data_IF_690010204860
#
_entry.id   IF_690010204860
#
_cell.length_a   1.000
_cell.length_b   1.000
_cell.length_c   1.000
_cell.angle_alpha   90.00
_cell.angle_beta   90.00
_cell.angle_gamma   90.00
#
_symmetry.space_group_name_H-M   'P 1'
#
loop_
_entity.id
_entity.type
_entity.pdbx_description
1 polymer ?
#
# COMPACT_ATOMS: atom_id res chain seq x y z
N UNK A 1 67.36 39.77 18.12
CA UNK A 1 66.97 38.35 18.94
C UNK A 1 65.63 38.78 19.34
N UNK A 2 64.48 38.46 18.29
CA UNK A 2 63.31 37.75 19.01
C UNK A 2 62.18 37.32 17.96
N UNK A 3 62.22 36.33 17.95
CA UNK A 3 61.60 35.29 17.20
C UNK A 3 60.10 34.59 17.85
N UNK A 4 59.20 35.09 17.89
CA UNK A 4 58.12 34.28 18.21
C UNK A 4 57.44 32.93 17.59
N UNK A 5 57.16 32.03 18.29
CA UNK A 5 56.85 30.61 17.40
C UNK A 5 55.28 30.90 16.90
N UNK A 6 55.19 30.57 15.69
CA UNK A 6 53.86 30.62 15.24
C UNK A 6 53.40 29.01 15.14
N UNK A 7 51.86 28.91 16.00
CA UNK A 7 51.49 27.57 15.71
C UNK A 7 50.52 27.24 14.66
N UNK A 8 50.96 25.98 14.22
CA UNK A 8 50.45 26.09 12.76
C UNK A 8 49.04 25.17 13.24
N UNK A 9 48.20 25.86 13.00
CA UNK A 9 46.43 25.04 12.97
C UNK A 9 46.51 24.16 12.05
N UNK A 10 46.31 22.82 11.94
CA UNK A 10 45.76 22.00 10.89
C UNK A 10 44.43 21.98 11.01
N UNK A 11 43.66 22.50 10.14
CA UNK A 11 42.49 22.12 9.49
C UNK A 11 42.39 20.91 9.71
N UNK A 12 41.85 19.89 9.98
CA UNK A 12 41.39 18.67 10.05
C UNK A 12 40.08 19.27 9.06
N UNK A 13 40.29 19.05 7.48
CA UNK A 13 38.85 18.89 6.93
C UNK A 13 38.23 17.86 7.03
N UNK A 14 37.22 17.82 7.85
CA UNK A 14 36.33 16.47 8.46
C UNK A 14 35.50 16.78 7.07
N UNK A 15 35.71 15.09 6.01
CA UNK A 15 34.79 14.97 4.84
C UNK A 15 33.35 14.57 6.07
N UNK A 16 32.92 15.31 6.16
CA UNK A 16 31.18 15.31 6.81
C UNK A 16 30.61 13.99 5.40
N UNK A 17 30.68 12.68 5.27
CA UNK A 17 29.93 12.09 4.24
C UNK A 17 28.67 12.85 4.54
N UNK A 18 27.78 12.95 3.49
CA UNK A 18 26.56 13.47 3.46
C UNK A 18 25.94 11.61 3.92
N UNK A 19 25.06 11.24 4.95
CA UNK A 19 23.88 9.92 4.80
C UNK A 19 23.66 10.23 3.44
N UNK A 20 24.33 8.69 2.91
CA UNK A 20 23.94 8.40 1.38
C UNK A 20 22.67 7.60 2.32
N UNK A 21 21.82 8.16 1.78
CA UNK A 21 20.13 8.02 1.47
C UNK A 21 19.86 6.51 0.53
N UNK A 22 20.37 5.50 1.32
CA UNK A 22 20.48 3.92 0.62
C UNK A 22 18.64 3.31 0.16
N UNK A 23 18.74 2.99 -0.44
CA UNK A 23 17.38 2.13 -1.09
C UNK A 23 16.75 1.90 -0.55
N UNK A 24 15.27 1.36 -1.05
CA UNK A 24 14.19 0.02 0.27
C UNK A 24 13.20 -0.25 -0.34
N UNK A 25 13.26 -1.51 -1.06
CA UNK A 25 12.48 -2.66 -0.30
C UNK A 25 13.31 -2.78 0.96
N UNK A 26 12.76 -2.67 1.95
CA UNK A 26 12.79 -2.44 2.82
C UNK A 26 12.50 -4.14 3.84
N UNK A 27 13.79 -4.36 4.72
CA UNK A 27 13.33 -5.73 5.93
C UNK A 27 12.59 -5.01 6.84
N UNK A 28 11.87 -3.88 7.16
CA UNK A 28 11.03 -3.82 7.86
C UNK A 28 10.78 -2.47 7.70
N UNK A 29 9.46 -1.82 8.24
CA UNK A 29 8.96 -0.52 7.73
C UNK A 29 8.93 0.54 8.18
N UNK A 30 9.68 0.29 9.80
CA UNK A 30 10.08 0.82 10.71
C UNK A 30 11.63 1.03 10.45
N UNK A 31 12.61 0.60 9.35
CA UNK A 31 13.66 0.99 9.59
C UNK A 31 14.08 2.39 8.47
N UNK A 32 12.95 2.91 7.65
CA UNK A 32 12.75 4.00 6.71
C UNK A 32 12.00 5.09 7.41
N UNK A 33 12.70 6.32 7.57
CA UNK A 33 11.97 7.28 8.08
C UNK A 33 10.55 7.78 7.34
N UNK A 34 9.17 7.74 8.27
CA UNK A 34 8.24 8.14 7.52
C UNK A 34 7.19 6.80 7.08
N UNK A 35 7.94 5.98 6.58
CA UNK A 35 7.27 4.59 5.94
C UNK A 35 6.66 3.99 6.97
N UNK A 36 6.40 4.13 7.38
CA UNK A 36 5.37 3.51 8.78
C UNK A 36 4.32 4.82 9.32
N UNK A 37 4.39 5.74 8.46
CA UNK A 37 3.00 6.85 8.94
C UNK A 37 2.06 6.52 7.95
N UNK A 38 2.28 5.25 7.06
CA UNK A 38 0.72 4.76 6.45
C UNK A 38 0.68 3.53 7.18
N UNK A 39 0.65 3.25 8.49
CA UNK A 39 0.37 2.31 8.91
C UNK A 39 -0.02 2.54 10.59
N UNK A 40 -1.37 2.40 11.00
CA UNK A 40 -1.63 2.44 11.83
C UNK A 40 -1.17 2.03 13.12
N UNK A 41 -0.78 2.97 14.08
CA UNK A 41 0.21 3.11 14.90
C UNK A 41 2.02 2.50 14.42
N UNK A 42 2.05 2.74 12.92
CA UNK A 42 3.32 2.67 12.62
C UNK A 42 3.75 0.74 12.28
N UNK A 43 2.22 0.00 12.76
CA UNK A 43 2.49 -1.20 12.84
C UNK A 43 1.35 -2.16 11.23
N UNK A 44 3.07 -2.82 10.44
CA UNK A 44 1.98 -3.15 9.36
C UNK A 44 1.01 -4.32 9.68
N UNK A 45 0.09 -4.72 8.94
CA UNK A 45 -0.43 -6.34 9.42
C UNK A 45 0.46 -7.66 9.58
N UNK A 46 -0.26 -8.36 10.34
CA UNK A 46 0.49 -8.85 11.27
C UNK A 46 0.38 -10.62 10.68
N UNK A 47 1.39 -11.26 10.92
CA UNK A 47 0.44 -13.18 9.95
C UNK A 47 0.88 -13.15 9.08
N UNK A 48 1.42 -12.22 8.47
CA UNK A 48 1.61 -12.44 6.99
C UNK A 48 3.11 -12.70 6.98
N UNK A 49 3.81 -14.03 6.91
CA UNK A 49 5.17 -14.30 7.12
C UNK A 49 5.55 -14.91 5.60
N UNK A 50 5.56 -14.77 4.53
CA UNK A 50 6.50 -15.24 3.87
C UNK A 50 8.03 -14.29 3.57
N UNK A 51 9.21 -15.07 3.83
CA UNK A 51 10.67 -14.63 3.28
C UNK A 51 10.61 -14.22 1.71
N UNK A 52 10.39 -14.37 0.77
CA UNK A 52 10.02 -13.93 -0.31
C UNK A 52 9.20 -12.66 -0.88
N UNK A 53 8.36 -12.60 0.05
CA UNK A 53 7.98 -11.06 0.09
C UNK A 53 8.18 -10.34 0.04
N UNK A 54 8.44 -8.74 -0.67
CA UNK A 54 9.29 -7.56 -0.66
C UNK A 54 8.66 -6.33 0.20
N UNK A 55 8.54 -5.82 1.02
CA UNK A 55 8.12 -4.78 1.53
C UNK A 55 8.53 -3.45 1.15
N UNK A 56 8.00 -2.92 0.10
CA UNK A 56 7.98 -1.97 -0.69
C UNK A 56 7.75 -0.18 -0.08
N UNK A 57 8.95 0.31 0.84
CA UNK A 57 8.10 2.07 0.73
C UNK A 57 8.22 2.60 -0.31
N UNK A 58 6.92 2.74 -0.68
CA UNK A 58 6.72 3.47 -2.11
C UNK A 58 6.89 5.00 -1.91
N UNK A 59 7.60 5.13 -2.79
CA UNK A 59 8.63 6.88 -2.54
C UNK A 59 8.49 7.36 -4.30
N UNK A 60 7.95 8.73 -4.11
CA UNK A 60 7.80 9.21 -5.66
C UNK A 60 7.96 10.87 -5.25
N UNK A 61 9.05 11.16 -5.83
CA UNK A 61 9.64 12.29 -6.05
C UNK A 61 10.78 12.57 -4.62
N UNK A 62 10.96 11.69 -3.89
CA UNK A 62 12.11 11.84 -2.72
C UNK A 62 11.15 11.20 -1.81
N UNK A 63 10.09 11.54 -1.24
CA UNK A 63 9.08 11.30 -0.68
C UNK A 63 8.41 9.80 -0.44
N UNK A 64 8.54 9.10 1.00
CA UNK A 64 7.53 8.38 1.57
C UNK A 64 5.94 8.05 0.83
N UNK A 65 4.96 7.58 -0.12
CA UNK A 65 3.81 7.79 0.35
C UNK A 65 3.08 7.31 0.75
N UNK A 66 3.09 5.62 0.37
CA UNK A 66 2.73 4.27 1.14
C UNK A 66 3.47 3.42 1.16
N UNK A 67 2.65 2.31 1.38
CA UNK A 67 3.50 1.00 1.53
C UNK A 67 2.72 0.06 0.80
N UNK A 68 3.67 -1.13 0.80
CA UNK A 68 3.28 -2.10 -0.42
C UNK A 68 4.13 -3.53 -0.11
N UNK A 69 3.17 -4.40 0.45
CA UNK A 69 3.95 -6.09 0.92
C UNK A 69 3.41 -6.77 -0.84
N UNK A 70 4.80 -7.21 -1.17
CA UNK A 70 4.75 -6.94 -3.09
C UNK A 70 5.05 -8.90 -3.38
N UNK A 71 4.90 -9.23 -4.00
CA UNK A 71 4.38 -11.15 -4.49
C UNK A 71 5.61 -10.42 -5.47
N UNK A 72 6.52 -10.76 -5.74
CA UNK A 72 7.78 -10.72 -6.85
C UNK A 72 7.42 -11.99 -7.53
N UNK A 73 6.79 -13.07 -7.40
CA UNK A 73 6.58 -14.54 -7.99
C UNK A 73 5.30 -14.54 -8.89
N UNK A 74 4.15 -13.93 -8.14
CA UNK A 74 3.08 -13.61 -8.73
C UNK A 74 3.23 -12.37 -9.57
N UNK A 75 4.10 -11.33 -8.98
CA UNK A 75 4.32 -9.79 -9.20
C UNK A 75 2.52 -9.22 -9.19
N UNK A 76 2.38 -9.08 -8.12
CA UNK A 76 1.53 -8.86 -7.65
C UNK A 76 1.23 -8.44 -6.47
N UNK A 77 0.97 -6.95 -5.77
CA UNK A 77 0.76 -6.64 -4.23
C UNK A 77 0.19 -8.12 -3.39
N UNK A 78 0.21 -7.95 -2.69
CA UNK A 78 -0.75 -8.94 -1.41
C UNK A 78 -1.38 -8.00 -0.74
N UNK A 79 -0.99 -6.53 -0.38
CA UNK A 79 -1.45 -5.53 0.12
C UNK A 79 -0.61 -4.57 -0.11
N UNK A 80 -1.58 -3.01 -0.47
CA UNK A 80 -0.95 -1.53 -0.03
C UNK A 80 -2.07 -1.03 0.98
N UNK A 81 -1.27 -0.30 1.61
CA UNK A 81 -1.44 0.06 2.94
C UNK A 81 -1.42 1.53 2.83
N UNK A 82 -2.61 2.69 3.28
CA UNK A 82 -1.71 4.28 2.98
C UNK A 82 -2.82 4.85 3.88
N UNK A 83 -2.55 6.19 3.92
CA UNK A 83 -3.96 6.93 4.90
C UNK A 83 -4.16 7.48 3.92
N UNK A 84 -5.72 7.54 3.98
CA UNK A 84 -7.08 8.62 3.17
C UNK A 84 -6.67 9.62 3.23
N UNK A 85 -7.30 10.18 2.51
CA UNK A 85 -6.98 12.20 2.07
C UNK A 85 -8.22 12.63 1.88
N UNK A 86 -9.05 14.05 2.26
CA UNK A 86 -10.21 14.26 2.20
C UNK A 86 -9.77 14.91 0.55
N UNK A 87 -11.18 14.16 -0.11
CA UNK A 87 -10.67 14.08 -1.59
C UNK A 87 -12.07 14.88 -2.36
N UNK A 88 -12.42 15.56 -2.87
CA UNK A 88 -13.80 15.92 -3.36
C UNK A 88 -13.98 14.42 -4.60
N UNK A 89 -13.07 13.10 -4.89
CA UNK A 89 -13.29 12.24 -5.67
C UNK A 89 -12.60 12.59 -7.02
N UNK A 90 -11.97 13.77 -7.67
CA UNK A 90 -11.24 13.76 -9.04
C UNK A 90 -10.40 12.24 -9.37
N UNK A 91 -10.74 11.94 -9.89
CA UNK A 91 -9.30 11.19 -10.75
C UNK A 91 -8.79 11.69 -11.37
N UNK A 92 -7.49 11.34 -12.01
CA UNK A 92 -6.35 12.06 -13.08
C UNK A 92 -5.59 10.84 -13.55
N UNK A 93 -6.13 10.89 -15.01
CA UNK A 93 -6.14 9.61 -15.63
C UNK A 93 -4.49 9.93 -16.35
N UNK A 94 -4.29 10.87 -16.09
CA UNK A 94 -3.09 11.77 -17.18
C UNK A 94 -1.34 11.15 -16.57
N UNK A 95 -1.20 10.45 -15.13
CA UNK A 95 0.37 10.02 -15.01
C UNK A 95 0.54 9.27 -16.09
N UNK A 96 1.76 9.16 -16.14
CA UNK A 96 2.87 8.13 -16.78
C UNK A 96 2.63 6.79 -15.84
N UNK A 97 2.63 5.18 -16.33
CA UNK A 97 2.78 4.17 -15.25
C UNK A 97 4.29 3.77 -15.08
N UNK A 98 4.18 3.45 -14.07
CA UNK A 98 5.71 3.61 -13.16
C UNK A 98 6.52 2.04 -12.68
N UNK A 99 7.53 1.86 -12.15
CA UNK A 99 8.17 0.99 -11.86
C UNK A 99 8.99 1.13 -11.00
N UNK A 100 9.48 -0.01 -9.75
CA UNK A 100 10.53 0.07 -9.10
C UNK A 100 11.42 -0.35 -9.58
N UNK A 101 12.49 0.53 -9.54
CA UNK A 101 13.68 -0.34 -9.60
C UNK A 101 14.74 -1.03 -8.99
N UNK A 102 14.44 -0.69 -7.71
CA UNK A 102 15.12 -1.19 -6.59
C UNK A 102 14.44 -2.70 -6.47
N UNK A 103 13.37 -2.84 -7.32
CA UNK A 103 12.80 -4.50 -7.63
C UNK A 103 13.89 -5.32 -8.24
N UNK A 104 14.53 -4.72 -9.82
CA UNK A 104 15.31 -5.34 -11.05
C UNK A 104 16.84 -5.67 -10.55
N UNK A 105 17.19 -4.08 -9.62
CA UNK A 105 18.69 -4.08 -9.33
C UNK A 105 18.67 -3.67 -8.18
N UNK A 106 19.92 -4.15 -7.97
CA UNK A 106 20.47 -4.47 -6.21
C UNK A 106 20.96 -2.54 -5.40
N UNK A 107 21.06 -2.16 -6.62
CA UNK A 107 21.61 -0.24 -6.60
C UNK A 107 20.35 0.33 -7.56
N UNK A 108 19.34 0.01 -7.34
CA UNK A 108 18.11 0.83 -8.45
C UNK A 108 18.02 1.47 -7.06
N UNK A 109 17.10 2.94 -7.78
CA UNK A 109 16.67 4.27 -7.51
C UNK A 109 15.09 3.51 -6.57
N UNK A 110 15.58 4.32 -5.11
CA UNK A 110 14.52 3.76 -4.38
C UNK A 110 13.05 4.85 -4.77
N UNK A 111 12.90 5.65 -5.50
CA UNK A 111 12.11 6.21 -6.49
C UNK A 111 11.41 5.66 -7.05
N UNK A 112 10.13 5.16 -7.31
CA UNK A 112 9.35 4.60 -8.55
C UNK A 112 9.63 5.79 -9.90
N UNK A 113 9.69 5.27 -10.82
CA UNK A 113 10.00 5.93 -12.29
C UNK A 113 9.21 5.59 -13.46
N UNK A 114 8.75 6.63 -14.22
CA UNK A 114 8.21 6.34 -15.36
C UNK A 114 8.87 5.34 -16.38
N UNK A 115 7.80 3.89 -16.50
CA UNK A 115 9.17 3.37 -18.01
C UNK A 115 9.15 4.15 -18.96
N UNK A 116 10.98 3.57 -19.80
CA UNK A 116 10.86 4.13 -20.51
C UNK A 116 10.61 4.07 -22.18
N UNK A 117 9.92 4.64 -22.73
CA UNK A 117 9.88 5.04 -23.99
C UNK A 117 10.79 4.43 -25.19
N UNK A 118 10.88 3.03 -24.84
CA UNK A 118 11.91 2.14 -25.36
C UNK A 118 12.03 0.78 -24.82
N UNK A 119 13.52 0.20 -25.15
CA UNK A 119 13.79 -1.20 -24.76
C UNK A 119 13.80 -0.73 -23.35
N UNK A 120 12.62 -1.67 -22.73
CA UNK A 120 12.91 -1.96 -21.44
C UNK A 120 14.21 -3.42 -21.33
N UNK A 121 15.08 -2.82 -20.07
CA UNK A 121 16.05 -4.31 -19.86
C UNK A 121 15.56 -5.17 -19.37
N UNK A 122 15.32 -6.85 -19.98
CA UNK A 122 14.81 -7.59 -19.80
C UNK A 122 14.90 -8.06 -18.41
N UNK A 123 15.92 -7.44 -16.95
CA UNK A 123 15.66 -8.28 -15.89
C UNK A 123 14.37 -7.21 -14.77
N UNK A 124 13.73 -5.69 -15.42
CA UNK A 124 12.30 -5.58 -14.99
C UNK A 124 11.59 -6.73 -15.09
N UNK A 125 11.25 -7.73 -15.92
CA UNK A 125 10.42 -9.10 -16.16
C UNK A 125 10.15 -9.94 -15.43
N UNK A 126 11.19 -9.90 -15.09
CA UNK A 126 11.68 -11.43 -13.93
C UNK A 126 11.57 -10.89 -12.57
N UNK A 127 11.35 -9.60 -12.15
CA UNK A 127 11.14 -9.77 -10.66
C UNK A 127 9.29 -8.30 -10.36
N UNK A 128 9.14 -7.96 -11.58
CA UNK A 128 7.70 -7.04 -11.51
C UNK A 128 6.89 -7.29 -12.57
N UNK A 129 5.56 -7.01 -12.57
CA UNK A 129 4.97 -6.43 -13.94
C UNK A 129 5.25 -5.72 -14.79
N UNK A 130 5.29 -5.74 -16.12
CA UNK A 130 5.67 -4.92 -16.75
C UNK A 130 4.07 -4.73 -17.58
N UNK A 131 4.39 -3.27 -18.94
CA UNK A 131 3.20 -2.57 -19.13
C UNK A 131 2.83 -3.76 -20.40
N UNK A 132 3.35 -4.48 -21.23
CA UNK A 132 3.14 -5.86 -22.08
C UNK A 132 2.63 -7.04 -21.56
N UNK A 133 2.49 -6.85 -19.84
CA UNK A 133 1.96 -7.79 -19.65
C UNK A 133 0.52 -7.97 -19.12
N UNK A 134 -0.13 -6.25 -19.84
CA UNK A 134 -1.58 -6.29 -19.45
C UNK A 134 -2.02 -5.86 -20.53
N UNK A 135 -1.04 -5.39 -21.91
CA UNK A 135 -0.99 -4.76 -23.40
C UNK A 135 -2.17 -6.08 -24.30
N UNK A 136 -2.17 -7.32 -23.69
CA UNK A 136 -3.04 -8.30 -24.57
C UNK A 136 -4.64 -9.09 -23.99
N UNK A 137 -4.74 -8.39 -23.15
CA UNK A 137 -5.69 -9.11 -22.36
C UNK A 137 -6.78 -8.05 -21.80
N UNK A 138 -7.48 -7.86 -22.67
CA UNK A 138 -8.76 -7.25 -22.91
C UNK A 138 -9.82 -7.06 -21.81
N UNK A 139 -9.76 -8.51 -21.16
CA UNK A 139 -10.84 -8.87 -20.11
C UNK A 139 -10.43 -8.05 -18.74
N UNK A 140 -9.20 -7.86 -18.50
CA UNK A 140 -8.83 -6.95 -16.95
C UNK A 140 -8.41 -5.29 -17.34
N UNK A 141 -8.75 -4.82 -15.69
CA UNK A 141 -8.45 -3.60 -15.73
C UNK A 141 -6.76 -3.23 -15.32
N UNK A 142 -6.14 -2.79 -15.08
CA UNK A 142 -4.98 -1.99 -14.20
C UNK A 142 -5.74 -1.70 -12.51
N UNK A 143 -6.37 -2.62 -11.66
CA UNK A 143 -6.90 -2.07 -10.76
C UNK A 143 -5.81 -1.91 -9.70
N UNK A 144 -6.58 -0.38 -8.96
CA UNK A 144 -5.32 -0.16 -8.06
C UNK A 144 -6.02 -0.37 -6.92
N UNK A 145 -4.85 -1.20 -5.82
CA UNK A 145 -5.28 -1.00 -4.69
C UNK A 145 -5.14 0.00 -3.52
N UNK A 146 -4.16 1.07 -3.32
CA UNK A 146 -4.12 2.23 -3.03
C UNK A 146 -5.13 3.21 -4.68
N UNK A 147 -6.23 3.66 -4.29
CA UNK A 147 -6.71 4.14 -5.38
C UNK A 147 -6.75 5.80 -5.21
N UNK A 148 -6.15 6.23 -6.76
CA UNK A 148 -5.95 7.75 -6.77
C UNK A 148 -7.25 8.50 -5.81
N UNK A 149 -8.58 8.59 -6.19
CA UNK A 149 -9.31 9.06 -6.00
C UNK A 149 -9.30 9.07 -4.49
N UNK A 150 -8.56 8.32 -3.69
CA UNK A 150 -8.52 8.54 -2.22
C UNK A 150 -7.44 9.11 -1.62
N UNK A 151 -6.67 9.90 -2.82
CA UNK A 151 -5.61 10.83 -2.75
C UNK A 151 -5.64 12.32 -3.28
N UNK A 152 -5.02 13.28 -2.48
CA UNK A 152 -5.90 14.57 -2.95
C UNK A 152 -4.46 15.61 -3.17
N UNK A 153 -3.46 15.49 -2.62
CA UNK A 153 -2.06 15.78 -3.24
C UNK A 153 -1.27 15.21 -4.75
N UNK A 154 -1.14 15.70 -5.90
CA UNK A 154 -0.87 15.64 -7.21
C UNK A 154 -0.03 14.71 -7.22
N UNK A 155 0.94 14.71 -6.15
CA UNK A 155 2.01 13.54 -6.22
C UNK A 155 2.07 12.79 -5.82
N UNK A 156 0.40 12.37 -4.54
CA UNK A 156 0.67 11.44 -4.12
C UNK A 156 -0.47 10.77 -4.84
N UNK A 157 -1.59 11.26 -5.56
CA UNK A 157 -2.05 10.56 -7.17
C UNK A 157 -1.31 9.85 -7.63
N UNK A 158 -0.06 10.76 -8.29
CA UNK A 158 0.83 10.06 -9.12
C UNK A 158 1.67 8.69 -8.41
N UNK A 159 1.81 8.17 -7.58
CA UNK A 159 2.36 7.30 -7.08
C UNK A 159 1.21 6.81 -6.74
N UNK A 160 0.16 6.67 -7.14
CA UNK A 160 -0.84 5.35 -7.18
C UNK A 160 -0.95 4.06 -8.69
N UNK A 161 0.26 5.35 -9.35
CA UNK A 161 0.20 4.57 -10.83
C UNK A 161 1.76 3.69 -11.05
N UNK A 162 2.37 3.16 -10.06
CA UNK A 162 2.95 1.94 -10.27
C UNK A 162 2.17 0.82 -10.17
N UNK A 163 3.42 -0.12 -10.91
CA UNK A 163 2.54 -1.33 -11.57
C UNK A 163 2.79 -2.45 -10.27
N UNK A 164 3.41 -1.69 -9.32
CA UNK A 164 3.15 -2.52 -8.03
C UNK A 164 2.07 -2.36 -7.00
N UNK A 165 1.71 -1.29 -7.39
CA UNK A 165 0.09 -0.94 -6.64
C UNK A 165 -1.33 -2.06 -7.27
N UNK A 166 -0.53 -2.27 -8.40
CA UNK A 166 -2.20 -2.77 -9.31
C UNK A 166 -2.18 -3.89 -9.70
N UNK A 167 -3.17 -4.53 -9.63
CA UNK A 167 -3.68 -6.11 -9.98
C UNK A 167 -4.16 -6.48 -10.82
N UNK A 168 -4.43 -7.47 -11.62
CA UNK A 168 -5.70 -7.78 -12.74
C UNK A 168 -7.13 -7.93 -11.88
N UNK A 169 -7.36 -6.76 -12.43
CA UNK A 169 -9.31 -6.82 -11.90
C UNK A 169 -10.45 -7.05 -13.32
N UNK A 170 -11.27 -8.05 -13.45
CA UNK A 170 -12.19 -7.74 -14.42
C UNK A 170 -12.50 -6.38 -14.89
N UNK A 171 -12.90 -6.47 -15.81
CA UNK A 171 -13.14 -5.02 -16.34
C UNK A 171 -14.60 -4.45 -15.58
N UNK A 172 -15.72 -5.78 -15.76
CA UNK A 172 -17.26 -5.13 -15.21
C UNK A 172 -16.82 -5.02 -13.54
N UNK A 173 -15.72 -5.60 -13.09
CA UNK A 173 -15.57 -5.55 -11.34
C UNK A 173 -15.09 -4.13 -11.28
N UNK A 174 -14.33 -4.18 -11.66
CA UNK A 174 -13.30 -2.45 -11.46
C UNK A 174 -14.26 -1.14 -12.14
N UNK A 175 -14.65 -1.35 -13.17
CA UNK A 175 -15.85 -0.24 -13.48
C UNK A 175 -17.24 0.13 -12.61
N UNK A 176 -17.30 -0.99 -11.75
CA UNK A 176 -18.67 -1.30 -11.38
C UNK A 176 -18.47 -1.68 -9.94
N UNK A 177 -18.94 -2.70 -9.52
CA UNK A 177 -18.95 -2.61 -8.09
C UNK A 177 -18.03 -2.29 -7.26
N UNK A 178 -16.77 -2.42 -7.84
CA UNK A 178 -15.49 -1.94 -6.66
C UNK A 178 -15.57 -0.36 -6.79
N UNK A 179 -15.65 0.28 -7.89
CA UNK A 179 -15.74 1.64 -8.22
C UNK A 179 -16.62 2.25 -7.11
N UNK A 180 -17.48 1.61 -7.22
CA UNK A 180 -18.85 2.43 -6.19
C UNK A 180 -18.46 2.06 -4.65
N UNK A 181 -17.74 1.33 -4.67
CA UNK A 181 -17.48 0.66 -2.98
C UNK A 181 -16.12 1.82 -2.71
N UNK A 182 -15.11 1.72 -3.68
CA UNK A 182 -14.03 2.85 -3.38
C UNK A 182 -14.70 4.37 -3.00
N UNK A 183 -15.99 4.49 -3.88
CA UNK A 183 -16.39 6.08 -3.72
C UNK A 183 -17.73 6.05 -2.50
N UNK A 184 -17.97 4.93 -2.11
CA UNK A 184 -18.63 5.20 -1.14
C UNK A 184 -17.54 5.18 0.52
N UNK A 185 -16.75 4.38 0.36
CA UNK A 185 -15.82 4.36 1.60
C UNK A 185 -15.27 6.00 1.63
N UNK A 186 -15.17 6.63 0.72
CA UNK A 186 -14.32 8.00 0.28
C UNK A 186 -15.89 8.71 0.97
N UNK A 187 -16.75 8.55 0.50
CA UNK A 187 -17.94 9.71 0.94
C UNK A 187 -17.97 9.67 2.95
N UNK A 188 -18.10 8.26 2.66
CA UNK A 188 -18.10 7.85 4.35
C UNK A 188 -16.63 8.67 5.11
N UNK A 189 -15.74 8.24 4.59
CA UNK A 189 -14.35 9.47 5.33
C UNK A 189 -14.36 10.29 5.35
N UNK A 190 -14.63 10.62 4.57
CA UNK A 190 -15.07 12.09 4.03
C UNK A 190 -15.98 12.81 5.24
N UNK A 191 -17.08 12.40 5.39
CA UNK A 191 -17.88 12.91 6.59
C UNK A 191 -18.20 12.51 7.82
N UNK A 192 -17.60 11.21 8.19
CA UNK A 192 -17.77 11.31 9.54
C UNK A 192 -16.21 10.57 10.37
N UNK A 193 -15.06 10.33 9.70
CA UNK A 193 -13.67 10.43 10.22
C UNK A 193 -12.94 11.87 10.57
N UNK A 194 -12.99 12.22 11.25
CA UNK A 194 -12.39 13.42 12.34
C UNK A 194 -10.91 13.44 12.15
N UNK A 195 -10.11 12.21 12.42
CA UNK A 195 -9.03 12.03 12.33
C UNK A 195 -7.91 11.16 10.94
N UNK A 196 -7.46 11.09 10.96
CA UNK A 196 -6.76 9.77 10.41
C UNK A 196 -6.94 8.74 9.88
N UNK A 197 -7.55 8.44 8.79
CA UNK A 197 -8.22 7.33 8.63
C UNK A 197 -6.52 6.60 7.87
N UNK A 198 -6.43 5.44 7.93
CA UNK A 198 -5.49 3.90 7.53
C UNK A 198 -5.90 3.22 6.83
N UNK A 199 -6.47 2.34 5.76
CA UNK A 199 -6.73 1.68 4.41
C UNK A 199 -5.13 0.58 4.55
N UNK A 200 -5.77 -0.64 4.60
CA UNK A 200 -5.38 -1.59 3.95
C UNK A 200 -5.95 -2.58 3.31
N UNK A 201 -6.01 -2.75 1.75
CA UNK A 201 -6.61 -3.32 0.50
C UNK A 201 -5.44 -4.41 0.00
N UNK A 202 -6.09 -5.36 -0.39
CA UNK A 202 -5.27 -6.42 -0.70
C UNK A 202 -5.92 -7.57 -1.23
N UNK A 203 -5.49 -8.55 -1.61
CA UNK A 203 -6.08 -9.93 -2.13
C UNK A 203 -5.76 -11.16 -2.04
N UNK A 204 -6.51 -12.24 -2.55
CA UNK A 204 -6.40 -13.42 -2.03
C UNK A 204 -6.09 -13.99 -3.48
N UNK A 205 -5.65 -15.28 -3.40
CA UNK A 205 -5.04 -16.24 -4.94
C UNK A 205 -5.61 -17.10 -4.83
N UNK A 206 -6.14 -17.83 -6.18
CA UNK A 206 -6.02 -19.48 -6.27
C UNK A 206 -5.28 -20.35 -7.20
N UNK A 207 -3.96 -19.10 -7.87
CA UNK A 207 -3.11 -19.81 -8.48
C UNK A 207 -3.43 -19.42 -10.59
N UNK A 208 -4.25 -18.70 -10.15
CA UNK A 208 -4.55 -18.02 -11.51
C UNK A 208 -3.38 -16.88 -12.22
N UNK A 209 -3.15 -17.17 -13.41
CA UNK A 209 -2.16 -16.70 -14.13
C UNK A 209 -2.82 -15.81 -15.75
N UNK A 210 -1.64 -14.55 -15.67
CA UNK A 210 -1.91 -13.86 -17.11
C UNK A 210 -1.00 -14.85 -17.37
N UNK A 211 -0.96 -15.25 -18.95
CA UNK A 211 0.41 -15.55 -19.91
C UNK A 211 0.45 -14.76 -20.81
N UNK A 212 1.76 -14.32 -21.23
CA UNK A 212 2.17 -14.21 -22.13
C UNK A 212 3.50 -15.03 -22.95
N UNK A 213 3.82 -14.79 -23.81
CA UNK A 213 4.61 -15.58 -24.32
C UNK A 213 4.51 -17.46 -23.95
N UNK A 214 3.47 -17.89 -23.63
CA UNK A 214 3.21 -18.80 -23.02
C UNK A 214 3.38 -19.24 -21.80
N UNK A 215 4.48 -17.84 -20.91
CA UNK A 215 5.26 -18.16 -19.77
C UNK A 215 3.81 -17.58 -18.58
N UNK A 216 3.96 -17.89 -17.36
CA UNK A 216 2.77 -17.74 -16.36
C UNK A 216 3.65 -15.81 -15.77
N UNK A 217 2.60 -14.65 -15.88
CA UNK A 217 3.47 -13.61 -16.14
C UNK A 217 2.91 -12.77 -14.82
N UNK A 218 1.66 -12.57 -14.54
CA UNK A 218 0.88 -11.76 -13.50
C UNK A 218 -0.12 -12.52 -12.98
N UNK A 219 -0.03 -12.77 -11.32
CA UNK A 219 -1.03 -13.41 -10.27
C UNK A 219 -2.50 -12.77 -10.97
N UNK A 220 -3.75 -13.50 -10.99
CA UNK A 220 -5.26 -12.99 -11.25
C UNK A 220 -5.48 -13.26 -9.94
N UNK A 221 -5.94 -11.83 -9.20
CA UNK A 221 -6.60 -11.83 -7.70
C UNK A 221 -7.97 -13.29 -8.07
N UNK A 222 -8.40 -13.50 -7.36
CA UNK A 222 -9.48 -14.72 -6.88
C UNK A 222 -10.61 -13.34 -5.98
N UNK A 223 -10.05 -13.04 -5.05
CA UNK A 223 -10.81 -11.63 -4.10
C UNK A 223 -10.10 -10.81 -3.79
N UNK A 224 -10.95 -9.34 -3.79
CA UNK A 224 -10.02 -8.02 -3.53
C UNK A 224 -10.66 -7.72 -2.14
N UNK A 225 -10.15 -7.41 -0.96
CA UNK A 225 -10.77 -7.16 0.11
C UNK A 225 -10.22 -5.65 0.54
N UNK A 226 -10.88 -4.92 1.43
CA UNK A 226 -10.52 -3.55 1.53
C UNK A 226 -11.00 -3.55 3.33
N UNK A 227 -9.93 -2.66 4.15
CA UNK A 227 -10.06 -2.39 5.47
C UNK A 227 -9.93 -1.27 6.02
N UNK A 228 -10.72 -0.50 7.05
CA UNK A 228 -10.03 0.81 7.42
C UNK A 228 -10.44 0.96 9.03
N UNK A 229 -9.48 1.81 9.11
CA UNK A 229 -9.28 2.51 10.53
C UNK A 229 -9.26 4.08 10.80
N UNK A 230 -10.08 4.07 11.83
CA UNK A 230 -10.38 5.60 11.97
C UNK A 230 -10.94 5.38 13.49
N UNK A 231 -9.88 5.79 14.34
CA UNK A 231 -10.27 6.12 15.49
C UNK A 231 -10.87 7.37 15.93
N UNK A 232 -10.96 8.30 15.39
CA UNK A 232 -11.04 9.56 15.85
C UNK A 232 -12.37 10.14 14.83
N UNK A 233 -13.78 9.80 15.11
CA UNK A 233 -14.95 9.53 14.25
C UNK A 233 -16.36 9.94 15.10
N UNK A 234 -17.26 10.66 14.25
CA UNK A 234 -18.31 11.37 14.44
C UNK A 234 -19.23 10.74 15.01
N UNK A 235 -19.29 10.48 16.46
CA UNK A 235 -20.32 9.72 17.66
C UNK A 235 -21.62 10.24 17.65
N UNK A 236 -22.01 11.31 16.33
CA UNK A 236 -23.43 11.59 16.16
C UNK A 236 -24.08 11.51 14.65
N UNK A 237 -22.61 10.63 14.34
CA UNK A 237 -23.53 10.06 12.81
C UNK A 237 -24.66 9.36 12.68
N UNK A 238 -25.24 9.09 11.65
CA UNK A 238 -26.63 7.96 11.66
C UNK A 238 -26.31 6.54 12.23
N UNK A 239 -26.96 6.03 12.67
CA UNK A 239 -26.60 4.51 13.52
C UNK A 239 -26.15 3.37 12.74
N UNK A 240 -26.64 3.56 11.27
CA UNK A 240 -26.26 2.57 10.22
C UNK A 240 -24.87 2.90 9.87
N UNK A 241 -24.17 4.36 10.24
CA UNK A 241 -23.00 4.37 9.73
C UNK A 241 -21.86 4.34 10.84
N UNK A 242 -22.50 4.64 11.97
CA UNK A 242 -21.95 4.88 13.15
C UNK A 242 -20.99 3.24 13.68
N UNK A 243 -21.95 2.37 13.61
CA UNK A 243 -21.63 1.00 13.65
C UNK A 243 -20.45 0.29 12.76
N UNK A 244 -20.26 1.18 11.64
CA UNK A 244 -19.05 0.69 10.78
C UNK A 244 -17.50 1.92 11.33
N UNK A 245 -17.53 2.32 12.50
CA UNK A 245 -16.49 2.98 12.57
C UNK A 245 -16.09 2.30 14.58
N UNK A 246 -14.84 1.88 14.59
CA UNK A 246 -13.78 2.85 14.44
C UNK A 246 -13.79 2.47 12.83
N UNK A 247 -13.49 0.87 12.44
CA UNK A 247 -13.18 -0.37 11.88
C UNK A 247 -13.71 -0.99 10.78
N UNK A 248 -14.05 -1.12 9.17
CA UNK A 248 -14.95 -1.90 9.23
C UNK A 248 -14.32 -2.87 7.55
N UNK A 249 -14.49 -3.49 6.95
CA UNK A 249 -14.04 -4.43 5.88
C UNK A 249 -14.81 -4.44 4.73
N UNK A 250 -14.38 -5.32 3.62
CA UNK A 250 -15.11 -4.73 2.68
C UNK A 250 -14.51 -6.25 1.73
N UNK A 251 -14.96 -7.43 0.78
CA UNK A 251 -14.56 -8.64 -0.09
C UNK A 251 -15.86 -8.13 -0.82
N UNK A 252 -14.99 -8.55 -2.30
CA UNK A 252 -15.34 -8.70 -3.38
C UNK A 252 -15.14 -10.20 -4.29
N UNK A 253 -15.64 -10.85 -5.28
CA UNK A 253 -14.88 -12.02 -5.77
C UNK A 253 -14.63 -10.68 -7.36
N UNK A 254 -13.55 -10.92 -7.61
CA UNK A 254 -12.62 -10.54 -9.13
C UNK A 254 -13.24 -11.39 -10.16
N UNK A 255 -14.91 -10.94 -10.48
CA UNK A 255 -15.59 -11.80 -11.35
C UNK A 255 -16.65 -11.45 -12.57
N UNK A 256 -16.73 -11.55 -13.01
CA UNK A 256 -18.03 -10.81 -14.24
C UNK A 256 -19.08 -11.16 -13.44
N UNK A 257 -19.87 -11.78 -12.86
CA UNK A 257 -20.97 -12.63 -12.12
C UNK A 257 -20.85 -12.60 -10.72
N UNK A 258 -21.41 -12.43 -10.04
CA UNK A 258 -21.50 -12.94 -8.12
C UNK A 258 -20.10 -11.55 -7.98
N UNK A 259 -20.35 -10.70 -8.13
CA UNK A 259 -19.14 -9.62 -8.08
C UNK A 259 -19.46 -8.45 -7.13
N UNK A 260 -20.31 -8.59 -6.07
CA UNK A 260 -21.35 -7.81 -4.90
C UNK A 260 -20.11 -7.70 -3.94
N UNK A 261 -20.04 -6.63 -3.38
CA UNK A 261 -19.21 -6.06 -2.69
C UNK A 261 -19.97 -6.14 -1.38
N UNK A 262 -19.25 -7.04 -0.44
CA UNK A 262 -19.76 -7.93 0.80
C UNK A 262 -18.95 -6.79 1.77
N UNK A 263 -19.77 -6.02 2.57
CA UNK A 263 -19.18 -5.56 4.04
C UNK A 263 -19.45 -6.28 5.01
N UNK A 264 -18.30 -6.05 5.65
CA UNK A 264 -18.11 -6.81 7.37
C UNK A 264 -17.16 -6.24 8.34
N UNK A 265 -17.40 -7.28 9.81
CA UNK A 265 -16.33 -6.53 10.80
C UNK A 265 -14.90 -7.12 10.25
N UNK A 266 -13.65 -6.38 10.86
CA UNK A 266 -12.04 -6.64 10.17
C UNK A 266 -12.09 -7.87 10.70
N UNK A 267 -12.91 -8.47 11.63
CA UNK A 267 -12.55 -9.68 12.56
C UNK A 267 -13.12 -10.92 11.61
N UNK A 268 -14.02 -10.63 10.80
CA UNK A 268 -14.50 -11.28 9.64
C UNK A 268 -13.61 -11.69 8.44
N UNK A 269 -13.29 -10.55 8.16
CA UNK A 269 -12.53 -10.24 7.06
C UNK A 269 -10.75 -11.32 7.63
N UNK A 270 -10.77 -11.06 8.76
CA UNK A 270 -9.37 -11.75 9.15
C UNK A 270 -9.51 -13.00 9.27
N UNK A 271 -11.15 -13.69 9.43
CA UNK A 271 -11.29 -15.30 9.60
C UNK A 271 -11.10 -15.53 8.03
N UNK A 272 -12.08 -14.85 7.42
CA UNK A 272 -12.34 -15.66 5.93
C UNK A 272 -10.50 -15.53 5.04
N UNK A 273 -9.78 -14.62 5.24
CA UNK A 273 -8.64 -14.50 5.31
C UNK A 273 -7.23 -15.74 5.49
N UNK A 274 -7.62 -16.39 7.22
CA UNK A 274 -7.17 -17.31 7.56
C UNK A 274 -7.56 -18.40 6.81
N UNK A 275 -8.89 -18.31 6.20
CA UNK A 275 -8.92 -20.02 5.20
C UNK A 275 -8.38 -19.87 3.60
N UNK A 276 -8.48 -18.59 3.36
CA UNK A 276 -7.85 -18.43 1.69
C UNK A 276 -6.55 -18.38 1.47
N UNK A 277 -5.34 -17.97 2.68
CA UNK A 277 -4.27 -17.23 2.59
C UNK A 277 -3.53 -18.27 3.54
N UNK A 278 -2.19 -18.26 2.75
CA UNK A 278 -1.05 -19.20 3.10
C UNK A 278 -0.82 -18.01 4.47
N UNK A 279 -1.40 -17.61 6.06
CA UNK A 279 -1.23 -16.70 7.15
C UNK A 279 -1.23 -17.63 8.25
N UNK A 280 -0.72 -16.86 9.12
CA UNK A 280 -0.50 -17.50 10.59
C UNK A 280 -2.24 -17.30 11.52
N UNK A 281 -2.33 -18.06 12.32
CA UNK A 281 -3.33 -18.03 13.42
C UNK A 281 -3.76 -16.42 13.93
N UNK A 282 -2.70 -15.97 14.50
CA UNK A 282 -2.75 -14.33 14.83
C UNK A 282 -2.51 -13.31 13.91
N UNK A 283 -3.02 -13.20 12.38
CA UNK A 283 -3.51 -12.47 11.40
C UNK A 283 -4.54 -11.06 12.17
N UNK A 284 -3.65 -10.29 12.03
CA UNK A 284 -4.23 -8.99 12.40
C UNK A 284 -3.97 -7.73 11.88
N UNK A 285 -4.98 -7.35 10.99
CA UNK A 285 -4.81 -6.03 10.21
C UNK A 285 -4.21 -4.79 10.36
N UNK A 286 -4.70 -4.64 11.67
CA UNK A 286 -4.87 -3.50 12.46
C UNK A 286 -4.19 -3.65 14.12
N UNK A 287 -3.11 -2.91 14.48
CA UNK A 287 -2.66 -3.44 15.68
C UNK A 287 -3.40 -2.66 17.00
N UNK A 288 -4.20 -3.66 17.45
CA UNK A 288 -4.27 -3.50 18.86
C UNK A 288 -6.67 -3.42 18.33
N UNK A 289 -6.64 -4.19 17.04
CA UNK A 289 -8.05 -4.52 16.17
C UNK A 289 -8.42 -2.74 15.82
N UNK A 290 -7.69 -1.67 15.81
CA UNK A 290 -8.00 -0.21 15.61
C UNK A 290 -8.72 0.61 17.07
N UNK A 291 -8.18 -0.15 18.06
CA UNK A 291 -8.44 0.58 19.25
C UNK A 291 -7.38 1.95 19.76
N UNK A 292 -8.16 2.74 19.84
CA UNK A 292 -7.10 3.46 20.11
C UNK A 292 -6.67 3.70 21.63
N UNK A 293 -5.11 3.62 21.71
CA UNK A 293 -4.78 3.32 22.92
C UNK A 293 -5.25 4.75 24.11
N UNK A 294 -5.32 4.18 24.91
CA UNK A 294 -6.25 4.95 26.37
C UNK A 294 -5.02 6.38 26.72
N UNK A 295 -5.78 7.21 26.84
CA UNK A 295 -4.87 8.09 27.00
C UNK A 295 -4.47 8.55 28.25
N UNK A 296 -5.06 7.36 29.49
CA UNK A 296 -5.01 7.25 30.90
C UNK A 296 -4.06 6.14 30.90
N UNK A 297 -2.98 5.93 31.81
CA UNK A 297 -1.71 4.81 32.26
C UNK A 297 -2.52 3.75 32.44
N UNK A 298 -1.76 2.58 32.12
CA UNK A 298 -1.99 1.30 32.39
C UNK A 298 -3.61 1.04 33.70
N UNK A 299 -2.02 1.56 34.97
CA UNK A 299 -2.39 1.40 36.14
C UNK A 299 -3.79 2.13 36.87
N UNK A 300 -4.64 3.14 36.27
CA UNK A 300 -5.67 3.63 36.05
C UNK A 300 -7.05 2.53 35.72
N UNK A 301 -6.72 1.27 35.18
CA UNK A 301 -7.79 0.89 34.47
C UNK A 301 -8.36 -0.30 35.46
N UNK A 302 -7.86 -0.33 36.75
CA UNK A 302 -8.34 -1.32 37.30
C UNK A 302 -8.78 -1.20 38.37
N UNK A 303 -9.39 0.65 38.47
CA UNK A 303 -10.28 1.38 39.70
C UNK A 303 -11.88 1.64 39.12
N UNK A 304 -12.49 0.73 38.47
CA UNK A 304 -13.92 0.57 38.17
C UNK A 304 -14.82 -0.70 38.42
#
# INVERSE_FOLDING_TARGET
MHLAPGFLLFILVGFQGAPRVAATVVEDFNHVERCKDSLYMGTPPRGIIDFKLKKICQRYADKPRYVTLYDPHKRIPVYSAYTFKKTEGDRRVDYPWMYEPQLAEIDGNGNMLPFPQGYLHMKFEDSQAVLDDYSDVVLYERGHLNPDQHQSDPHDRAATYTLTNVVPEIREFNIGPWREHEERIRVRLNNFCRGTAYIVTGVTTAGHMIRRNNQDRVGIPEDVWSAYCCTEYDRNAPHDVRIRFPSHASLAKNAKESNAVHEMTVQDLENYLKNKMDVDQNLQMFYDNCISPSPLPQYLHHTI
#
